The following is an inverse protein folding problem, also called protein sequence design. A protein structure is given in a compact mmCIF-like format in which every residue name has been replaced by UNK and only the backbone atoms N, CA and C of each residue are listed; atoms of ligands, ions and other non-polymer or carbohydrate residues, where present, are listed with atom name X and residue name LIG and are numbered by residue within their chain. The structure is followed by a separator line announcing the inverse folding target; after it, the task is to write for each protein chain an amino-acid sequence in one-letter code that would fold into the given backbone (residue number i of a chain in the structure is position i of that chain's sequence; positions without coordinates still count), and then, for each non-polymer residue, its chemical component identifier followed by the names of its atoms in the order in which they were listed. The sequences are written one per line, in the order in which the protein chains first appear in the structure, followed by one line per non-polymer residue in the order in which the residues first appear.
data_IF_318480473894
#
_entry.id   IF_318480473894
#
_cell.length_a   1.000
_cell.length_b   1.000
_cell.length_c   1.000
_cell.angle_alpha   90.00
_cell.angle_beta   90.00
_cell.angle_gamma   90.00
#
_symmetry.space_group_name_H-M   'P 1'
#
loop_
_entity.id
_entity.type
_entity.pdbx_description
1 polymer ?
#
# COMPACT_ATOMS: atom_id res chain seq x y z
N UNK A 1 6.33 15.41 -2.82
CA UNK A 1 7.13 14.57 -4.12
C UNK A 1 5.98 14.71 -5.00
N UNK A 2 6.51 15.15 -6.49
CA UNK A 2 5.45 14.86 -7.62
C UNK A 2 5.79 13.52 -8.71
N UNK A 3 5.01 12.77 -9.33
CA UNK A 3 5.56 11.86 -9.92
C UNK A 3 6.36 11.65 -10.89
N UNK A 4 6.39 13.24 -11.25
CA UNK A 4 7.76 13.27 -12.42
C UNK A 4 8.37 13.11 -11.42
N UNK A 5 9.32 12.91 -10.52
CA UNK A 5 10.61 12.97 -9.71
C UNK A 5 10.48 11.32 -9.36
N UNK A 6 10.03 10.40 -10.15
CA UNK A 6 9.87 9.26 -9.43
C UNK A 6 11.01 8.14 -10.29
N UNK A 7 11.46 8.70 -11.48
CA UNK A 7 12.37 8.05 -12.01
C UNK A 7 13.99 8.34 -11.80
N UNK A 8 14.36 9.66 -11.11
CA UNK A 8 15.07 9.76 -10.26
C UNK A 8 15.58 9.12 -8.82
N UNK A 9 14.60 8.86 -8.49
CA UNK A 9 14.09 8.50 -6.67
C UNK A 9 14.49 6.72 -7.42
N UNK A 10 14.10 5.90 -8.26
CA UNK A 10 14.34 4.89 -8.39
C UNK A 10 15.78 4.65 -8.92
N UNK A 11 16.44 5.45 -9.90
CA UNK A 11 18.13 5.44 -9.81
C UNK A 11 18.88 5.27 -9.14
N UNK A 12 18.13 6.13 -8.04
CA UNK A 12 19.25 6.01 -6.57
C UNK A 12 18.46 4.74 -5.95
N UNK A 13 17.68 4.75 -5.69
CA UNK A 13 17.32 3.22 -4.85
C UNK A 13 18.25 1.62 -5.58
N UNK A 14 18.20 2.22 -6.90
CA UNK A 14 18.89 0.64 -8.20
C UNK A 14 20.26 1.05 -7.64
N UNK A 15 21.32 2.21 -7.91
CA UNK A 15 22.30 2.05 -7.31
C UNK A 15 22.80 2.44 -5.89
N UNK A 16 22.10 2.67 -4.85
CA UNK A 16 21.90 2.25 -3.78
C UNK A 16 22.12 0.69 -3.17
N UNK A 17 21.00 -0.23 -3.88
CA UNK A 17 21.01 -1.73 -3.30
C UNK A 17 22.02 -2.30 -4.15
N UNK A 18 22.75 -1.24 -5.07
CA UNK A 18 23.88 -2.42 -5.73
C UNK A 18 24.88 -2.36 -5.02
N UNK A 19 25.21 -0.82 -4.28
CA UNK A 19 26.61 -0.47 -3.63
C UNK A 19 26.16 -0.67 -2.26
N UNK A 20 25.02 -1.48 -1.96
CA UNK A 20 25.23 -1.72 0.02
C UNK A 20 25.81 -3.15 -0.31
N UNK A 21 26.59 -3.55 0.81
CA UNK A 21 26.79 -4.57 1.69
C UNK A 21 26.23 -5.61 1.62
N UNK A 22 25.04 -5.26 2.41
CA UNK A 22 24.28 -5.82 3.19
C UNK A 22 22.96 -7.09 2.32
N UNK A 23 22.79 -5.86 0.96
CA UNK A 23 21.92 -6.80 0.16
C UNK A 23 22.61 -7.80 -1.11
N UNK A 24 22.44 -8.75 -0.94
CA UNK A 24 23.01 -9.40 -2.05
C UNK A 24 21.96 -9.17 -3.11
N UNK A 25 22.37 -8.09 -3.97
CA UNK A 25 21.79 -7.47 -4.83
C UNK A 25 21.27 -8.31 -6.07
N UNK A 26 21.57 -9.64 -6.26
CA UNK A 26 21.63 -10.73 -7.73
C UNK A 26 21.02 -11.44 -7.14
N UNK A 27 20.84 -11.84 -5.56
CA UNK A 27 20.31 -13.35 -4.99
C UNK A 27 18.99 -12.98 -4.09
N UNK A 28 18.87 -11.89 -3.63
CA UNK A 28 17.67 -11.42 -2.36
C UNK A 28 16.53 -11.27 -3.37
N UNK A 29 15.67 -11.36 -2.75
CA UNK A 29 14.03 -10.79 -3.14
C UNK A 29 13.65 -9.45 -2.93
N UNK A 30 13.51 -8.61 -3.72
CA UNK A 30 13.60 -7.08 -2.86
C UNK A 30 12.08 -6.75 -2.95
N UNK A 31 11.61 -6.03 -2.20
CA UNK A 31 10.01 -5.47 -2.52
C UNK A 31 9.85 -4.26 -2.18
N UNK A 32 9.18 -3.52 -3.21
CA UNK A 32 9.35 -1.90 -3.21
C UNK A 32 8.21 -1.52 -3.68
N UNK A 33 7.62 -1.31 -2.34
CA UNK A 33 5.98 0.08 -2.67
C UNK A 33 6.36 0.86 -3.35
N UNK A 34 5.41 1.40 -3.80
CA UNK A 34 5.25 2.50 -4.48
C UNK A 34 3.65 3.20 -4.50
N UNK A 35 3.99 3.97 -3.85
CA UNK A 35 2.65 4.84 -3.27
C UNK A 35 2.85 6.48 -3.91
N UNK A 36 2.30 6.72 -4.98
CA UNK A 36 1.97 8.09 -5.07
C UNK A 36 1.04 8.74 -6.33
N UNK A 37 1.52 10.19 -6.17
CA UNK A 37 0.53 10.73 -7.16
C UNK A 37 -0.72 11.88 -6.08
N UNK A 38 -0.75 12.00 -4.87
CA UNK A 38 -0.63 12.58 -3.96
C UNK A 38 -0.37 14.25 -4.22
N UNK A 39 0.64 14.51 -4.11
CA UNK A 39 1.26 16.11 -4.41
C UNK A 39 0.81 16.33 -5.83
N UNK A 40 0.46 15.34 -6.57
CA UNK A 40 0.33 15.54 -8.13
C UNK A 40 -1.29 16.15 -8.15
N UNK A 41 -2.18 15.27 -7.66
CA UNK A 41 -3.41 15.43 -7.97
C UNK A 41 -3.70 16.69 -6.80
N UNK A 42 -3.10 17.23 -5.67
CA UNK A 42 -3.29 18.04 -4.98
C UNK A 42 -2.95 19.80 -5.39
N UNK A 43 -2.17 19.65 -6.51
CA UNK A 43 -1.50 20.53 -7.31
C UNK A 43 -2.32 20.31 -8.92
N UNK A 44 -2.98 19.78 -9.24
CA UNK A 44 -3.22 19.24 -10.67
C UNK A 44 -3.82 20.85 -11.08
N UNK A 45 -5.03 21.18 -10.81
CA UNK A 45 -5.22 22.37 -10.92
C UNK A 45 -4.66 23.41 -11.42
N UNK A 46 -3.61 23.83 -11.06
CA UNK A 46 -2.21 24.70 -10.96
C UNK A 46 -1.57 24.45 -12.35
N UNK A 47 -1.52 23.51 -12.77
CA UNK A 47 -0.44 23.08 -13.49
C UNK A 47 -1.21 21.41 -14.64
N UNK A 48 -2.32 21.84 -15.74
CA UNK A 48 -2.51 20.63 -15.87
C UNK A 48 -2.21 19.90 -17.09
N UNK A 49 -1.27 20.93 -17.67
CA UNK A 49 -0.24 20.50 -18.79
C UNK A 49 0.69 19.68 -18.34
N UNK A 50 1.34 19.82 -16.98
CA UNK A 50 2.53 18.68 -16.73
C UNK A 50 2.12 17.88 -15.93
N UNK A 51 0.53 18.45 -15.08
CA UNK A 51 0.26 17.15 -14.14
C UNK A 51 -0.87 16.33 -15.03
N UNK A 52 -0.15 15.83 -15.94
CA UNK A 52 -1.11 15.03 -16.87
C UNK A 52 -1.27 13.82 -17.24
N UNK A 53 -2.50 12.81 -17.38
CA UNK A 53 -1.96 11.35 -17.02
C UNK A 53 -1.11 10.72 -18.16
N UNK A 54 -1.00 11.47 -19.08
CA UNK A 54 0.14 11.16 -20.13
C UNK A 54 1.10 11.12 -19.66
N UNK A 55 1.84 12.59 -19.01
CA UNK A 55 3.27 11.87 -17.93
C UNK A 55 3.17 11.54 -17.04
N UNK A 56 2.13 11.00 -16.04
CA UNK A 56 2.02 10.04 -14.90
C UNK A 56 2.67 8.56 -15.66
N UNK A 57 1.53 8.12 -16.71
CA UNK A 57 1.70 6.75 -17.38
C UNK A 57 3.62 6.79 -18.11
N UNK A 58 3.95 8.32 -18.73
CA UNK A 58 5.29 8.17 -19.10
C UNK A 58 5.84 8.26 -17.70
N UNK A 59 5.91 8.74 -16.53
CA UNK A 59 6.86 8.47 -15.54
C UNK A 59 6.91 6.87 -15.42
N UNK A 60 6.27 6.47 -14.44
CA UNK A 60 5.43 5.65 -14.22
C UNK A 60 6.43 4.59 -15.22
N UNK A 61 5.75 4.16 -16.34
CA UNK A 61 6.64 3.77 -17.04
C UNK A 61 7.86 3.02 -17.82
N UNK A 62 8.47 4.11 -17.46
CA UNK A 62 10.16 4.15 -16.97
C UNK A 62 10.55 4.14 -16.32
N UNK A 63 9.90 4.06 -15.05
CA UNK A 63 10.37 3.65 -13.60
C UNK A 63 9.79 2.37 -13.71
N UNK A 64 9.13 1.16 -13.81
CA UNK A 64 9.10 -0.05 -14.30
C UNK A 64 10.20 -0.49 -15.16
N UNK A 65 10.36 0.23 -16.46
CA UNK A 65 11.62 -0.30 -16.87
C UNK A 65 12.71 -0.31 -16.77
N UNK A 66 12.78 0.48 -15.75
CA UNK A 66 13.90 0.37 -14.80
C UNK A 66 14.35 -0.57 -14.16
N UNK A 67 13.29 -0.81 -13.02
CA UNK A 67 13.57 -1.68 -12.62
C UNK A 67 13.25 -3.73 -13.16
N UNK A 68 12.89 -3.80 -14.31
CA UNK A 68 12.43 -4.62 -15.08
C UNK A 68 14.05 -4.84 -16.28
N UNK A 69 14.56 -4.16 -16.20
CA UNK A 69 15.60 -3.90 -17.15
C UNK A 69 17.04 -4.28 -16.00
N UNK A 70 16.74 -3.89 -15.02
CA UNK A 70 18.17 -3.73 -14.11
C UNK A 70 18.17 -4.65 -12.83
N UNK A 71 17.27 -4.78 -12.41
CA UNK A 71 17.07 -5.79 -10.86
C UNK A 71 16.60 -6.61 -11.13
N UNK A 72 17.04 -7.70 -10.73
CA UNK A 72 16.88 -9.07 -10.09
C UNK A 72 15.72 -9.43 -9.12
N UNK A 73 14.93 -10.18 -9.46
CA UNK A 73 14.06 -10.94 -7.69
C UNK A 73 13.86 -9.79 -7.52
N UNK A 74 12.48 -9.03 -7.64
CA UNK A 74 11.99 -7.50 -7.64
C UNK A 74 10.30 -8.00 -7.51
N UNK A 75 9.56 -7.76 -6.50
CA UNK A 75 8.32 -7.67 -6.50
C UNK A 75 7.98 -6.00 -6.21
N UNK A 76 7.38 -5.26 -7.32
CA UNK A 76 7.04 -3.63 -7.23
C UNK A 76 5.41 -3.97 -6.66
N UNK A 77 5.57 -3.45 -5.39
CA UNK A 77 4.39 -3.20 -4.98
C UNK A 77 3.53 -1.91 -5.01
N UNK A 78 2.73 -1.81 -6.33
CA UNK A 78 1.72 -0.54 -6.46
C UNK A 78 1.07 0.10 -5.47
N UNK A 79 0.66 0.73 -4.63
CA UNK A 79 -0.01 1.10 -3.98
C UNK A 79 -1.09 2.38 -4.69
N UNK A 80 -2.24 1.63 -5.36
CA UNK A 80 -2.97 3.02 -6.23
C UNK A 80 -2.94 4.49 -5.13
N UNK A 81 -3.78 5.71 -5.71
CA UNK A 81 -3.99 6.93 -5.01
C UNK A 81 -4.71 6.63 -4.07
N UNK A 82 -4.85 7.23 -3.00
CA UNK A 82 -6.23 7.58 -2.35
C UNK A 82 -7.12 8.44 -3.33
N UNK A 83 -8.47 7.45 -2.94
CA UNK A 83 -9.61 8.14 -2.89
C UNK A 83 -9.84 9.62 -2.07
N UNK A 84 -9.70 11.03 -2.31
CA UNK A 84 -9.44 11.59 -1.25
C UNK A 84 -10.47 12.84 -1.17
N UNK A 85 -11.83 12.02 -1.79
CA UNK A 85 -13.23 13.28 -1.17
C UNK A 85 -13.47 13.32 -0.33
N UNK A 86 -13.32 12.20 0.56
CA UNK A 86 -13.37 11.87 2.15
C UNK A 86 -12.57 12.75 3.08
N UNK A 87 -11.43 13.61 2.21
CA UNK A 87 -11.38 14.39 3.13
C UNK A 87 -11.53 15.68 3.23
N UNK A 88 -12.44 16.52 2.83
CA UNK A 88 -13.24 17.50 2.81
C UNK A 88 -14.17 17.20 4.03
N UNK A 89 -14.65 15.87 4.27
CA UNK A 89 -14.98 16.07 6.15
C UNK A 89 -14.23 15.54 6.80
N UNK A 90 -12.55 15.44 6.99
CA UNK A 90 -12.22 15.72 8.40
C UNK A 90 -11.72 17.24 8.64
N UNK A 91 -12.30 17.60 9.58
CA UNK A 91 -12.06 18.96 10.20
C UNK A 91 -12.07 18.96 11.31
N UNK A 92 -11.37 19.58 12.21
CA UNK A 92 -11.18 20.24 13.67
C UNK A 92 -10.55 21.43 14.10
N UNK A 93 -11.20 21.85 14.87
CA UNK A 93 -10.84 23.85 15.39
C UNK A 93 -9.14 23.51 15.79
N UNK A 94 -8.56 23.64 14.58
CA UNK A 94 -6.93 23.97 14.84
C UNK A 94 -6.37 24.13 13.65
N UNK A 95 -5.14 24.63 14.03
CA UNK A 95 -4.60 25.79 12.73
C UNK A 95 -4.61 24.71 11.89
N UNK A 96 -3.88 23.41 12.22
CA UNK A 96 -3.25 22.65 10.84
C UNK A 96 -4.82 21.92 10.17
N UNK A 97 -5.82 22.05 10.89
CA UNK A 97 -7.09 21.27 9.91
C UNK A 97 -7.47 22.42 9.07
N UNK A 98 -7.53 23.76 9.52
CA UNK A 98 -8.78 24.86 9.48
C UNK A 98 -7.60 25.61 8.21
N UNK A 99 -6.30 25.53 8.71
CA UNK A 99 -5.33 26.58 7.67
C UNK A 99 -4.44 25.35 6.53
N UNK A 100 -3.88 24.52 7.65
CA UNK A 100 -2.69 24.03 6.70
C UNK A 100 -3.56 22.96 5.67
N UNK A 101 -4.39 21.86 6.28
CA UNK A 101 -5.11 21.24 5.12
C UNK A 101 -5.84 21.92 3.91
N UNK A 102 -6.40 22.87 3.82
CA UNK A 102 -6.13 23.63 2.41
C UNK A 102 -5.34 24.16 1.48
N UNK A 103 -4.11 24.55 2.32
CA UNK A 103 -3.32 25.03 1.69
C UNK A 103 -2.21 23.88 0.66
N UNK A 104 -2.28 22.33 1.42
CA UNK A 104 -1.64 21.66 0.90
C UNK A 104 -2.31 20.83 -0.21
N UNK A 105 -3.50 21.14 -0.27
CA UNK A 105 -4.37 19.93 -1.19
C UNK A 105 -5.26 21.47 -1.58
N UNK A 106 -4.97 22.64 -2.29
CA UNK A 106 -5.91 23.68 -2.41
C UNK A 106 -6.58 23.02 -4.33
N UNK A 107 -6.35 22.15 -4.88
CA UNK A 107 -7.30 21.65 -5.95
C UNK A 107 -8.67 21.08 -5.37
N UNK A 108 -7.76 20.25 -3.95
CA UNK A 108 -9.40 19.26 -3.84
C UNK A 108 -9.95 19.92 -2.69
N UNK A 109 -9.37 20.84 -1.49
CA UNK A 109 -10.27 21.33 -0.53
C UNK A 109 -10.84 22.76 -0.92
N UNK A 110 -9.83 23.33 -1.16
CA UNK A 110 -10.24 24.79 -1.48
C UNK A 110 -11.77 24.72 -2.38
N UNK A 111 -11.54 23.80 -3.35
CA UNK A 111 -13.31 23.99 -4.54
C UNK A 111 -13.86 24.24 -3.88
N UNK A 112 -15.14 24.68 -4.54
CA UNK A 112 -16.25 24.85 -4.11
C UNK A 112 -17.48 23.29 -4.00
N UNK A 113 -18.09 23.04 -3.67
CA UNK A 113 -18.83 21.85 -2.80
C UNK A 113 -19.39 21.90 -4.58
N UNK A 114 -20.61 21.05 -5.00
CA UNK A 114 -20.42 20.20 -6.59
C UNK A 114 -20.28 21.40 -7.45
N UNK A 115 -19.17 21.81 -7.62
CA UNK A 115 -18.83 22.82 -8.93
C UNK A 115 -18.01 21.76 -10.04
N UNK A 116 -18.23 21.82 -11.42
CA UNK A 116 -17.36 21.23 -12.57
C UNK A 116 -15.66 20.87 -12.17
N UNK A 117 -15.19 22.21 -11.45
CA UNK A 117 -13.78 21.81 -10.98
C UNK A 117 -13.32 20.39 -9.84
N UNK A 118 -14.30 20.70 -8.88
CA UNK A 118 -14.91 19.45 -8.31
C UNK A 118 -14.85 18.11 -8.96
N UNK A 119 -16.10 18.24 -9.80
CA UNK A 119 -16.16 16.97 -10.63
C UNK A 119 -14.76 16.35 -11.43
N UNK A 120 -14.02 17.08 -12.10
CA UNK A 120 -12.82 17.22 -12.68
C UNK A 120 -12.31 16.89 -12.02
N UNK A 121 -11.54 17.03 -10.75
CA UNK A 121 -10.75 16.13 -9.87
C UNK A 121 -11.15 15.55 -9.72
N UNK A 122 -12.34 14.79 -9.33
CA UNK A 122 -12.69 13.86 -8.71
C UNK A 122 -12.38 12.72 -9.50
N UNK A 123 -12.80 13.00 -11.21
CA UNK A 123 -12.70 12.11 -12.19
C UNK A 123 -11.40 12.31 -12.31
N UNK A 124 -10.48 12.78 -12.22
CA UNK A 124 -8.89 13.07 -12.21
C UNK A 124 -8.32 12.44 -11.45
N UNK A 125 -9.33 11.54 -10.22
CA UNK A 125 -8.19 10.87 -9.03
C UNK A 125 -8.53 9.75 -9.72
N UNK A 126 -9.61 9.42 -10.18
CA UNK A 126 -10.29 7.82 -10.63
C UNK A 126 -9.08 7.69 -12.00
N UNK A 127 -8.84 8.45 -12.52
CA UNK A 127 -8.00 7.82 -14.03
C UNK A 127 -6.95 7.71 -13.47
N UNK A 128 -6.24 8.32 -12.87
CA UNK A 128 -4.54 8.24 -12.05
C UNK A 128 -4.89 7.10 -11.68
N UNK A 129 -6.16 6.73 -11.14
CA UNK A 129 -6.12 5.12 -10.63
C UNK A 129 -5.99 3.77 -11.52
N UNK A 130 -7.34 4.20 -12.47
CA UNK A 130 -7.01 3.41 -13.63
C UNK A 130 -5.51 3.54 -14.64
N UNK A 131 -5.07 4.51 -14.83
CA UNK A 131 -3.64 4.67 -15.47
C UNK A 131 -2.79 3.56 -14.78
N UNK A 132 -2.54 3.90 -13.38
CA UNK A 132 -1.83 3.05 -12.35
C UNK A 132 -1.78 1.45 -13.09
N UNK A 133 -3.20 0.60 -13.39
CA UNK A 133 -2.97 -0.52 -13.45
C UNK A 133 -2.96 -0.45 -15.41
N UNK A 134 -3.63 0.70 -16.28
CA UNK A 134 -3.06 0.20 -17.44
C UNK A 134 -1.80 0.20 -17.65
N UNK A 135 -1.19 0.64 -16.74
CA UNK A 135 0.51 1.07 -16.85
C UNK A 135 1.43 -0.45 -16.29
N UNK A 136 0.61 -0.96 -15.44
CA UNK A 136 1.13 -2.40 -14.47
C UNK A 136 0.72 -3.54 -15.58
N UNK A 137 -0.53 -3.49 -15.74
CA UNK A 137 -1.31 -4.46 -16.78
C UNK A 137 -1.23 -4.37 -18.03
N UNK A 138 -0.71 -3.65 -18.72
CA UNK A 138 -0.85 -2.74 -20.15
C UNK A 138 0.28 -3.99 -20.94
N UNK A 139 0.69 -5.32 -20.22
CA UNK A 139 1.71 -6.08 -20.87
C UNK A 139 3.45 -5.40 -21.28
N UNK A 140 4.27 -6.28 -20.99
CA UNK A 140 5.65 -6.67 -21.07
C UNK A 140 6.54 -6.54 -20.11
N UNK A 141 5.48 -7.14 -19.02
CA UNK A 141 6.55 -7.51 -17.33
C UNK A 141 6.57 -8.86 -17.32
N UNK A 142 5.91 -9.74 -18.27
CA UNK A 142 5.83 -10.73 -17.85
C UNK A 142 6.62 -11.96 -18.16
N UNK A 143 7.42 -11.86 -18.94
CA UNK A 143 8.77 -12.63 -19.62
C UNK A 143 9.63 -13.03 -19.08
N UNK A 144 9.79 -12.76 -17.37
CA UNK A 144 10.64 -13.12 -15.85
C UNK A 144 9.92 -13.96 -14.88
N UNK A 145 10.52 -15.13 -14.81
CA UNK A 145 9.90 -15.22 -13.28
C UNK A 145 10.31 -15.05 -12.57
N UNK A 146 11.51 -14.16 -12.21
CA UNK A 146 12.40 -13.00 -11.16
C UNK A 146 11.78 -11.72 -10.99
N UNK A 147 10.29 -11.20 -11.56
CA UNK A 147 9.96 -9.64 -11.49
C UNK A 147 8.70 -9.90 -11.40
N UNK A 148 7.93 -9.31 -11.06
CA UNK A 148 6.08 -9.18 -10.43
C UNK A 148 5.87 -7.82 -10.04
N UNK A 149 4.80 -7.40 -10.85
CA UNK A 149 4.01 -6.04 -10.62
C UNK A 149 2.45 -6.22 -10.03
N UNK A 150 2.40 -5.89 -8.80
CA UNK A 150 1.11 -6.10 -8.18
C UNK A 150 0.69 -4.74 -7.59
N UNK A 151 -0.78 -4.35 -8.33
CA UNK A 151 -1.33 -3.39 -8.34
C UNK A 151 -2.42 -3.61 -6.87
N UNK A 152 -2.56 -2.80 -5.98
CA UNK A 152 -2.60 -2.35 -4.30
C UNK A 152 -4.28 -1.64 -4.79
N UNK A 153 -5.69 -2.38 -5.03
CA UNK A 153 -6.43 -1.16 -4.96
C UNK A 153 -7.09 -0.83 -3.60
N UNK A 154 -6.47 -1.11 -2.68
CA UNK A 154 -6.48 -0.59 -1.43
C UNK A 154 -7.14 0.62 -1.41
N UNK A 155 -6.84 1.45 -1.82
CA UNK A 155 -7.20 2.66 -1.58
C UNK A 155 -7.86 3.59 -2.92
N UNK A 156 -8.75 2.54 -4.02
CA UNK A 156 -9.35 3.13 -5.02
C UNK A 156 -10.90 3.24 -4.24
N UNK A 157 -11.65 2.59 -3.30
CA UNK A 157 -12.24 3.14 -2.56
C UNK A 157 -12.55 3.67 -1.54
N UNK A 158 -11.93 4.83 -1.04
CA UNK A 158 -11.60 5.10 0.47
C UNK A 158 -12.49 5.57 1.42
N UNK A 159 -12.40 4.83 2.82
CA UNK A 159 -13.23 5.26 3.66
C UNK A 159 -12.77 6.23 4.64
N UNK A 160 -13.07 7.24 5.24
CA UNK A 160 -12.82 7.99 6.14
C UNK A 160 -13.29 7.02 7.56
N UNK A 161 -12.00 6.63 8.51
CA UNK A 161 -12.50 5.88 9.39
C UNK A 161 -13.27 6.66 10.56
N UNK A 162 -14.07 6.40 11.21
CA UNK A 162 -15.04 7.28 12.31
C UNK A 162 -14.43 6.41 13.49
N UNK A 163 -15.08 7.80 14.42
CA UNK A 163 -14.79 7.39 16.45
C UNK A 163 -16.39 6.57 16.82
N UNK A 164 -16.20 6.42 18.03
CA UNK A 164 -17.00 6.06 18.80
C UNK A 164 -18.23 7.26 18.39
N UNK A 165 -18.47 8.82 18.39
CA UNK A 165 -19.33 9.08 18.29
C UNK A 165 -19.94 9.30 17.15
N UNK A 166 -19.43 8.44 15.67
CA UNK A 166 -19.47 8.53 14.13
C UNK A 166 -19.13 9.80 13.22
N UNK A 167 -18.54 10.22 14.39
CA UNK A 167 -17.26 11.46 13.08
C UNK A 167 -16.23 10.70 13.00
N UNK A 168 -15.16 11.60 12.00
CA UNK A 168 -14.18 11.76 11.03
C UNK A 168 -13.12 11.18 12.48
N UNK A 169 -12.42 9.98 12.47
CA UNK A 169 -11.76 9.91 13.76
C UNK A 169 -10.24 10.43 13.44
N UNK A 170 -9.79 11.56 13.56
CA UNK A 170 -9.00 12.17 13.27
C UNK A 170 -7.69 11.55 14.03
N UNK A 171 -7.68 11.03 14.89
CA UNK A 171 -6.33 10.49 15.06
C UNK A 171 -5.27 9.62 14.18
N UNK A 172 -6.48 9.12 13.14
CA UNK A 172 -5.31 8.40 11.45
C UNK A 172 -4.61 9.51 11.11
N UNK A 173 -4.85 11.11 10.93
CA UNK A 173 -4.15 12.22 10.51
C UNK A 173 -2.99 12.77 11.55
N UNK A 174 -2.10 13.52 10.74
CA UNK A 174 -1.30 13.93 11.65
C UNK A 174 -1.98 15.99 11.99
N UNK A 175 -1.13 16.59 12.27
CA UNK A 175 -1.48 17.69 12.73
C UNK A 175 -2.47 18.71 11.76
N UNK A 176 -1.84 18.46 11.05
CA UNK A 176 -2.27 19.16 9.34
C UNK A 176 -3.57 18.33 8.73
N UNK A 177 -4.42 17.45 9.48
CA UNK A 177 -5.55 16.97 9.12
C UNK A 177 -5.44 16.05 7.70
N UNK A 178 -4.32 16.04 6.97
CA UNK A 178 -3.52 15.78 5.84
C UNK A 178 -3.15 14.83 5.79
N UNK A 179 -1.70 14.82 6.16
CA UNK A 179 -0.31 13.37 6.26
C UNK A 179 -1.69 12.27 7.21
N UNK A 180 -1.14 11.01 6.95
CA UNK A 180 -1.13 10.00 8.07
C UNK A 180 -0.45 10.21 9.09
N UNK A 181 -1.34 9.88 10.37
CA UNK A 181 -0.49 9.92 11.69
C UNK A 181 0.42 8.26 11.42
N UNK A 182 1.31 8.29 13.13
CA UNK A 182 2.12 7.06 13.15
C UNK A 182 0.73 5.84 13.18
N UNK A 183 -0.22 6.23 13.55
CA UNK A 183 -1.59 5.18 13.75
C UNK A 183 -1.97 4.98 12.19
N UNK A 184 -2.10 6.17 11.50
CA UNK A 184 -2.46 5.87 10.22
C UNK A 184 -1.67 5.06 9.59
N UNK A 185 -0.63 5.18 9.66
CA UNK A 185 0.70 4.65 8.88
C UNK A 185 1.12 3.37 8.95
N UNK A 186 0.86 2.97 10.48
CA UNK A 186 1.22 1.38 11.26
C UNK A 186 -0.93 0.33 10.67
N UNK A 187 -1.47 1.39 10.79
CA UNK A 187 -2.71 0.57 10.26
C UNK A 187 -2.97 0.17 8.79
N UNK A 188 -2.37 1.22 8.23
CA UNK A 188 -2.69 1.02 6.37
C UNK A 188 -1.12 0.33 6.34
N UNK A 189 -0.26 -0.06 6.50
CA UNK A 189 0.78 -1.09 7.17
C UNK A 189 0.32 -2.44 7.07
N UNK A 190 -0.35 -2.73 8.23
CA UNK A 190 -0.21 -3.92 8.12
C UNK A 190 -1.81 -4.09 7.49
N UNK A 191 -2.61 -3.58 6.82
CA UNK A 191 -3.26 -3.84 5.89
C UNK A 191 -2.94 -4.29 4.95
N UNK A 192 -2.16 -3.34 3.65
CA UNK A 192 -1.59 -4.12 3.07
C UNK A 192 -0.62 -4.86 3.05
N UNK A 193 0.08 -5.24 4.10
CA UNK A 193 0.61 -6.83 4.48
C UNK A 193 -0.53 -7.48 4.44
N UNK A 194 -1.38 -7.26 5.19
CA UNK A 194 -2.41 -8.12 4.61
C UNK A 194 -3.01 -8.90 3.51
N UNK A 195 -2.94 -7.89 2.52
CA UNK A 195 -3.53 -8.14 1.20
C UNK A 195 -2.54 -8.86 0.45
N UNK A 196 -1.26 -8.46 0.97
CA UNK A 196 0.07 -9.19 0.13
C UNK A 196 0.32 -10.93 0.46
N UNK A 197 -0.36 -11.17 1.84
CA UNK A 197 -0.18 -12.66 2.51
C UNK A 197 -1.58 -13.20 1.53
N UNK A 198 -2.70 -12.85 1.28
CA UNK A 198 -3.60 -13.40 1.02
C UNK A 198 -4.33 -13.36 -0.46
N UNK A 199 -3.36 -12.75 -1.71
CA UNK A 199 -3.70 -12.14 -2.83
C UNK A 199 -4.28 -12.87 -4.03
N UNK A 200 -4.41 -14.09 -3.67
CA UNK A 200 -5.48 -14.83 -4.64
C UNK A 200 -6.14 -15.81 -3.87
N UNK A 201 -6.88 -15.73 -2.90
CA UNK A 201 -8.42 -16.17 -2.48
C UNK A 201 -9.70 -15.03 -3.08
N UNK A 202 -9.28 -14.30 -3.49
CA UNK A 202 -10.36 -13.19 -4.00
C UNK A 202 -10.13 -12.57 -5.15
N UNK A 203 -9.29 -13.23 -6.63
CA UNK A 203 -9.42 -13.43 -7.56
C UNK A 203 -10.93 -13.12 -8.15
N UNK A 204 -11.60 -12.25 -8.96
CA UNK A 204 -12.75 -11.70 -9.72
C UNK A 204 -13.94 -12.73 -9.93
N UNK A 205 -13.43 -13.82 -9.90
CA UNK A 205 -14.06 -15.13 -10.24
C UNK A 205 -14.95 -15.60 -8.71
N UNK A 206 -14.68 -15.53 -7.76
CA UNK A 206 -15.26 -15.67 -6.29
C UNK A 206 -16.31 -14.39 -5.91
N UNK A 207 -15.89 -12.56 -6.49
CA UNK A 207 -16.40 -11.62 -5.68
C UNK A 207 -18.03 -11.03 -6.29
N UNK A 208 -18.67 -12.27 -7.35
CA UNK A 208 -19.97 -12.73 -7.88
C UNK A 208 -21.12 -12.92 -6.31
N UNK A 209 -21.70 -12.70 -5.33
CA UNK A 209 -22.52 -13.39 -4.48
C UNK A 209 -23.29 -14.43 -5.25
N UNK A 210 -22.74 -15.49 -4.51
CA UNK A 210 -23.44 -16.84 -4.18
C UNK A 210 -25.24 -16.08 -5.22
N UNK A 211 -25.80 -16.76 -5.91
CA UNK A 211 -27.01 -16.77 -6.34
C UNK A 211 -27.84 -17.48 -5.07
N UNK A 212 -28.49 -16.81 -4.81
CA UNK A 212 -29.51 -17.07 -3.44
C UNK A 212 -29.62 -18.76 -3.28
N UNK A 213 -29.29 -19.80 -2.55
CA UNK A 213 -29.65 -21.04 -2.58
C UNK A 213 -31.06 -20.66 -2.33
N UNK A 214 -32.12 -21.44 -3.05
CA UNK A 214 -33.30 -22.01 -2.49
C UNK A 214 -33.86 -22.35 -1.68
N UNK A 215 -34.51 -22.14 -0.73
CA UNK A 215 -34.81 -22.46 1.12
C UNK A 215 -34.82 -24.72 0.24
N UNK A 216 -34.06 -25.18 0.59
CA UNK A 216 -34.62 -26.81 0.78
C UNK A 216 -34.64 -27.75 2.16
N UNK A 217 -35.59 -27.76 2.91
CA UNK A 217 -35.74 -28.29 4.18
C UNK A 217 -35.02 -29.23 3.95
N UNK A 218 -33.99 -29.98 4.67
CA UNK A 218 -33.66 -31.11 5.06
C UNK A 218 -33.05 -31.19 6.92
N UNK A 219 -33.79 -32.35 7.50
CA UNK A 219 -33.38 -32.44 8.77
C UNK A 219 -32.41 -32.73 9.61
N UNK A 220 -31.95 -31.91 10.75
CA UNK A 220 -30.69 -32.31 11.21
C UNK A 220 -30.43 -34.18 12.12
N UNK A 221 -29.54 -34.90 11.83
CA UNK A 221 -29.43 -35.74 13.05
C UNK A 221 -27.97 -35.29 13.30
N UNK A 222 -27.39 -35.29 14.44
CA UNK A 222 -26.42 -35.17 15.28
C UNK A 222 -25.57 -36.42 15.50
N UNK A 223 -24.06 -36.10 15.28
CA UNK A 223 -23.14 -37.08 15.66
C UNK A 223 -21.53 -36.36 16.03
N UNK A 224 -21.24 -36.42 17.29
CA UNK A 224 -20.57 -36.10 18.59
C UNK A 224 -18.91 -36.48 18.17
N UNK A 225 -18.05 -35.29 18.09
CA UNK A 225 -16.75 -35.05 18.73
C UNK A 225 -15.63 -36.19 18.12
N UNK A 226 -14.29 -35.37 18.70
CA UNK A 226 -13.73 -35.06 19.35
C UNK A 226 -12.05 -33.63 19.03
N UNK A 227 -12.52 -32.76 19.78
CA UNK A 227 -11.47 -31.91 20.25
C UNK A 227 -10.14 -32.14 19.67
N UNK A 228 -8.97 -30.71 19.30
CA UNK A 228 -8.49 -30.43 19.31
C UNK A 228 -7.53 -29.04 18.95
N UNK A 229 -7.42 -27.95 18.74
CA UNK A 229 -6.44 -26.85 18.42
C UNK A 229 -6.08 -26.16 19.67
N UNK A 230 -4.86 -25.65 19.65
CA UNK A 230 -4.01 -24.81 20.68
C UNK A 230 -4.26 -23.00 20.64
N UNK A 231 -4.50 -22.47 21.41
CA UNK A 231 -4.80 -21.35 21.71
C UNK A 231 -3.38 -21.17 22.36
N UNK A 232 -2.67 -20.59 21.10
CA UNK A 232 -1.09 -20.16 21.89
C UNK A 232 -0.75 -18.52 20.68
N UNK A 233 -1.03 -17.29 21.72
CA UNK A 233 -0.85 -16.20 21.48
C UNK A 233 0.26 -16.41 20.56
N UNK A 234 1.26 -15.82 19.73
CA UNK A 234 2.31 -15.24 19.52
C UNK A 234 2.98 -14.43 20.17
N UNK A 235 4.58 -14.04 21.10
CA UNK A 235 4.89 -13.20 21.91
C UNK A 235 4.56 -11.71 21.39
N UNK A 236 4.60 -10.81 21.83
CA UNK A 236 4.44 -9.04 21.28
C UNK A 236 6.30 -9.16 20.81
N UNK A 237 6.33 -8.39 19.35
CA UNK A 237 7.20 -8.04 19.01
C UNK A 237 7.80 -6.70 19.63
N UNK A 238 8.75 -6.63 20.61
CA UNK A 238 9.20 -5.17 21.29
C UNK A 238 10.06 -4.32 19.75
N UNK A 239 9.65 -3.37 19.17
CA UNK A 239 9.93 -2.43 18.67
C UNK A 239 11.37 -1.58 19.44
N UNK A 240 12.10 -1.71 19.56
CA UNK A 240 13.47 -0.99 20.41
C UNK A 240 13.25 0.51 19.73
N UNK A 241 13.09 1.50 20.03
CA UNK A 241 12.97 2.90 20.03
C UNK A 241 14.46 3.32 19.62
N UNK A 242 14.94 2.88 18.84
CA UNK A 242 16.31 3.46 18.28
C UNK A 242 16.43 3.05 16.46
N UNK A 243 15.49 4.16 15.86
CA UNK A 243 15.72 4.62 14.58
C UNK A 243 16.00 6.08 14.49
N UNK A 244 17.39 7.14 14.04
CA UNK A 244 17.27 7.95 14.21
C UNK A 244 16.43 8.82 13.25
N UNK A 245 15.93 9.71 13.94
CA UNK A 245 14.94 10.85 13.01
C UNK A 245 15.85 11.56 12.43
N UNK A 246 16.20 11.02 11.57
CA UNK A 246 16.49 12.04 10.08
C UNK A 246 15.54 13.57 9.96
N UNK A 247 15.97 14.35 10.38
CA UNK A 247 15.14 16.12 10.38
C UNK A 247 15.16 16.09 8.76
N UNK A 248 14.85 14.80 7.78
CA UNK A 248 14.35 15.51 6.37
C UNK A 248 13.04 15.15 6.23
N UNK A 249 12.37 15.85 6.52
CA UNK A 249 11.16 16.12 6.05
C UNK A 249 11.00 16.55 4.55
N UNK A 250 11.08 15.33 4.08
CA UNK A 250 10.24 14.73 2.81
C UNK A 250 11.00 13.40 2.39
N UNK A 251 9.99 12.61 2.99
CA UNK A 251 10.08 10.90 2.86
C UNK A 251 9.29 10.31 2.06
N UNK A 252 9.08 10.08 0.92
CA UNK A 252 8.31 8.54 0.78
C UNK A 252 9.40 7.21 1.37
N UNK A 253 8.17 6.55 2.29
CA UNK A 253 9.34 5.22 2.61
C UNK A 253 9.27 4.06 1.48
N UNK A 254 10.20 4.39 0.93
CA UNK A 254 11.01 3.61 -0.02
C UNK A 254 11.65 2.44 0.80
N UNK A 255 10.89 1.64 1.78
CA UNK A 255 11.83 0.50 2.92
C UNK A 255 11.62 -0.57 2.11
N UNK A 256 13.01 -0.99 1.58
CA UNK A 256 12.95 -2.38 0.90
C UNK A 256 12.57 -3.54 2.27
N UNK A 257 11.11 -4.02 1.86
CA UNK A 257 11.46 -5.10 2.71
C UNK A 257 12.16 -6.46 2.30
N UNK A 258 13.04 -6.82 2.75
CA UNK A 258 14.22 -7.77 2.82
C UNK A 258 13.34 -9.50 2.81
N UNK A 259 12.68 -9.63 2.13
CA UNK A 259 11.87 -11.53 2.20
C UNK A 259 12.87 -12.23 2.22
N UNK A 260 13.29 -12.57 4.17
CA UNK A 260 14.52 -13.42 4.16
C UNK A 260 13.77 -14.56 4.31
N UNK A 261 14.60 -15.74 3.56
CA UNK A 261 14.06 -17.15 4.00
C UNK A 261 14.33 -17.59 5.04
N UNK A 262 13.28 -18.04 5.53
CA UNK A 262 12.68 -19.16 6.15
C UNK A 262 13.17 -20.37 5.90
N UNK A 263 14.92 -21.01 6.23
CA UNK A 263 15.17 -22.10 5.95
C UNK A 263 15.04 -22.82 7.02
N UNK A 264 13.61 -23.71 7.13
CA UNK A 264 13.12 -25.10 7.75
C UNK A 264 14.45 -25.51 8.54
N UNK A 265 14.50 -24.68 10.15
CA UNK A 265 15.05 -25.76 11.43
C UNK A 265 14.56 -26.69 11.76
N UNK A 266 13.93 -27.71 11.34
CA UNK A 266 13.34 -29.10 11.84
C UNK A 266 13.88 -30.03 11.28
N UNK A 267 14.89 -30.37 11.48
CA UNK A 267 15.82 -31.59 11.18
C UNK A 267 17.85 -31.89 11.82
N UNK A 268 17.73 -31.46 13.07
CA UNK A 268 18.80 -31.94 13.82
C UNK A 268 18.77 -32.11 15.92
N UNK A 269 17.15 -32.64 15.97
CA UNK A 269 17.23 -32.87 17.43
C UNK A 269 16.84 -34.68 17.15
N UNK A 270 17.86 -35.30 16.97
CA UNK A 270 18.09 -36.44 17.06
C UNK A 270 18.61 -36.86 18.79
N UNK A 271 17.73 -37.11 20.14
CA UNK A 271 17.97 -36.92 21.39
C UNK A 271 18.29 -38.59 21.37
N UNK A 272 19.61 -39.07 21.61
CA UNK A 272 20.63 -39.82 21.88
C UNK A 272 20.35 -40.48 23.16
N UNK A 273 19.65 -41.49 23.17
CA UNK A 273 19.23 -42.58 24.57
C UNK A 273 20.47 -43.12 24.79
N UNK A 274 20.89 -42.58 26.10
CA UNK A 274 21.97 -43.62 26.54
C UNK A 274 21.46 -43.73 28.55
N UNK A 275 20.82 -45.02 28.47
CA UNK A 275 20.54 -45.67 29.24
C UNK A 275 21.29 -45.73 30.76
N UNK A 276 20.38 -45.54 31.89
CA UNK A 276 20.95 -46.27 33.09
C UNK A 276 19.70 -46.81 33.83
N UNK A 277 19.85 -48.14 34.09
CA UNK A 277 18.63 -48.58 35.46
C UNK A 277 17.30 -49.13 34.47
#
# INVERSE_FOLDING_TARGET
MSYRGIPGQIRKLIDTMKNDTTVDFENDWKLVTLFIGGNDLCQYCNDRATLSLQNYSLHMKTSLNMFYQEVPKIILNIVEILEIEGLRKIKKDSLGCSVLQPLICPCFLQTTEDSPELAEIKRFNRDLQYETENVAYGGGYDDREDFAVVVQPFFRNTIIPMNAEGRPDTTYFSVDCFHFSERGHADMASALWNNMEHPYIFTKVNSLPSPANTTTTTTTTATTSPTTHSTALPPPFECTNTVPVSSDWLGCHLAPALLQRQEKQEEDDSCGDERHW
#
